data_IF_511711389861
#
_entry.id   IF_511711389861
#
_cell.length_a   1.000
_cell.length_b   1.000
_cell.length_c   1.000
_cell.angle_alpha   90.00
_cell.angle_beta   90.00
_cell.angle_gamma   90.00
#
_symmetry.space_group_name_H-M   'P 1'
#
loop_
_entity.id
_entity.type
_entity.pdbx_description
1 polymer ?
#
# COMPACT_ATOMS: atom_id res chain seq x y z
N UNK A 1 -14.52 10.77 7.82
CA UNK A 1 -13.22 11.37 7.72
C UNK A 1 -12.47 10.82 6.87
N UNK A 2 -11.69 11.36 6.36
CA UNK A 2 -10.45 11.07 5.65
C UNK A 2 -9.13 10.15 6.59
N UNK A 3 -8.96 8.84 5.86
CA UNK A 3 -8.15 8.07 5.95
C UNK A 3 -6.98 8.60 6.77
N UNK A 4 -6.26 9.29 6.20
CA UNK A 4 -4.95 9.93 6.63
C UNK A 4 -5.36 11.24 7.56
N UNK A 5 -6.10 12.05 7.92
CA UNK A 5 -5.95 12.88 8.38
C UNK A 5 -5.06 13.57 8.19
N UNK A 6 -4.53 14.62 9.62
CA UNK A 6 -3.01 15.24 9.10
C UNK A 6 -1.94 14.44 9.50
N UNK A 7 -1.84 12.84 9.39
CA UNK A 7 -0.55 12.36 9.02
C UNK A 7 0.11 12.37 8.15
N UNK A 8 1.64 12.63 8.53
CA UNK A 8 2.84 12.94 7.52
C UNK A 8 3.64 11.69 7.38
N UNK A 9 3.16 10.69 8.65
CA UNK A 9 3.57 9.64 8.34
C UNK A 9 3.18 8.45 8.48
N UNK A 10 2.96 7.15 7.90
CA UNK A 10 2.42 5.73 7.69
C UNK A 10 2.61 5.11 7.40
N UNK A 11 3.04 4.40 8.47
CA UNK A 11 3.33 2.37 7.94
C UNK A 11 2.14 1.77 7.56
N UNK A 12 2.21 0.96 6.67
CA UNK A 12 1.11 0.27 5.75
C UNK A 12 1.85 -1.05 5.99
N UNK A 13 1.56 -2.34 7.17
CA UNK A 13 1.95 -3.28 7.52
C UNK A 13 1.25 -4.42 6.83
N UNK A 14 2.03 -5.32 5.97
CA UNK A 14 1.31 -6.51 5.50
C UNK A 14 1.30 -7.93 6.60
N UNK A 15 0.28 -8.46 7.17
CA UNK A 15 0.56 -9.68 7.64
C UNK A 15 -0.46 -10.35 6.45
N UNK A 16 -0.86 -11.83 7.22
CA UNK A 16 -1.67 -12.63 6.50
C UNK A 16 -2.84 -13.36 8.03
N UNK A 17 -3.68 -13.32 7.52
CA UNK A 17 -4.84 -14.30 8.44
C UNK A 17 -4.43 -15.30 7.95
N UNK A 18 -5.70 -16.06 9.64
CA UNK A 18 -5.14 -17.82 9.31
C UNK A 18 -6.10 -17.99 7.69
N UNK A 19 -6.86 -17.70 7.32
CA UNK A 19 -8.03 -17.97 6.42
C UNK A 19 -6.38 -17.40 4.65
N UNK A 20 -5.73 -17.41 5.01
CA UNK A 20 -4.65 -16.99 4.02
C UNK A 20 -4.20 -15.36 3.66
N UNK A 21 -5.84 -14.87 3.26
CA UNK A 21 -6.35 -13.50 3.01
C UNK A 21 -4.93 -12.49 3.67
N UNK A 22 -5.05 -11.76 2.44
CA UNK A 22 -4.13 -10.25 2.97
C UNK A 22 -4.37 -9.40 3.68
N UNK A 23 -3.96 -9.09 5.06
CA UNK A 23 -4.51 -7.83 5.84
C UNK A 23 -2.99 -7.00 5.77
N UNK A 24 -3.96 -5.53 5.79
CA UNK A 24 -2.84 -4.41 6.00
C UNK A 24 -3.47 -3.56 6.71
N UNK A 25 -2.49 -3.53 7.51
CA UNK A 25 -2.74 -2.01 8.73
C UNK A 25 -1.93 -0.43 8.81
N UNK A 26 -2.68 0.41 8.56
CA UNK A 26 -2.16 1.47 8.17
C UNK A 26 -2.05 2.48 9.90
N UNK A 27 -0.92 2.11 9.94
CA UNK A 27 -0.73 3.17 11.70
C UNK A 27 0.37 4.17 11.25
N UNK A 28 0.08 5.42 12.71
CA UNK A 28 0.77 6.18 12.70
C UNK A 28 2.48 5.83 13.37
N UNK A 29 3.55 6.69 13.23
CA UNK A 29 4.69 6.02 13.65
C UNK A 29 4.64 6.10 15.62
N UNK A 30 3.60 6.70 16.14
CA UNK A 30 3.38 6.46 17.51
C UNK A 30 2.52 5.07 17.61
N UNK A 31 2.12 4.43 16.66
CA UNK A 31 1.22 3.60 16.50
C UNK A 31 -0.42 3.54 16.77
N UNK A 32 -1.09 4.56 16.47
CA UNK A 32 -1.79 4.91 16.29
C UNK A 32 -2.73 4.19 14.80
N UNK A 33 -3.67 3.64 14.96
CA UNK A 33 -4.20 2.71 14.11
C UNK A 33 -4.98 3.84 12.92
N UNK A 34 -4.76 4.14 11.56
CA UNK A 34 -5.18 4.85 10.61
C UNK A 34 -6.67 4.24 9.78
N UNK A 35 -6.40 2.94 8.93
CA UNK A 35 -7.01 2.13 9.00
C UNK A 35 -6.58 0.75 8.98
N UNK A 36 -7.48 0.24 8.30
CA UNK A 36 -7.43 -1.47 8.24
C UNK A 36 -7.79 -1.67 6.69
N UNK A 37 -6.84 -2.33 5.56
CA UNK A 37 -7.63 -3.41 4.39
C UNK A 37 -7.72 -4.88 4.83
N UNK A 38 -8.75 -5.72 4.13
CA UNK A 38 -8.66 -7.14 4.34
C UNK A 38 -8.79 -7.72 2.85
N UNK A 39 -8.60 -8.44 2.29
CA UNK A 39 -9.10 -9.22 1.24
C UNK A 39 -10.08 -9.72 1.07
N UNK A 40 -11.01 -9.71 0.27
CA UNK A 40 -12.15 -10.37 -0.11
C UNK A 40 -12.02 -11.46 -0.99
N UNK A 41 -11.68 -12.39 0.20
CA UNK A 41 -11.55 -13.88 -0.71
C UNK A 41 -9.77 -14.78 -0.36
N UNK A 42 -9.76 -16.01 -0.04
CA UNK A 42 -8.35 -16.55 0.56
C UNK A 42 -7.63 -17.42 -0.25
N UNK A 43 -8.01 -17.27 -1.73
CA UNK A 43 -7.90 -18.89 -2.79
C UNK A 43 -7.01 -17.85 -3.82
N UNK A 44 -6.95 -16.84 -4.34
CA UNK A 44 -6.51 -15.82 -5.45
C UNK A 44 -5.08 -15.34 -5.28
N UNK A 45 -4.07 -15.58 -3.78
CA UNK A 45 -2.75 -15.01 -3.90
C UNK A 45 -2.07 -16.64 -3.08
N UNK A 46 -2.62 -17.61 -3.59
CA UNK A 46 -2.02 -19.32 -3.04
C UNK A 46 -0.20 -19.09 -3.31
N UNK A 47 -0.04 -18.26 -4.59
CA UNK A 47 1.20 -18.59 -5.25
C UNK A 47 1.83 -16.66 -5.76
N UNK A 48 2.00 -16.01 -5.02
CA UNK A 48 2.55 -14.69 -4.79
C UNK A 48 2.44 -14.05 -6.53
N UNK A 49 0.96 -13.72 -6.85
CA UNK A 49 0.51 -13.19 -7.89
C UNK A 49 1.00 -13.84 -9.77
N UNK A 50 0.28 -14.55 -9.69
CA UNK A 50 -0.31 -14.94 -11.17
C UNK A 50 0.07 -13.63 -11.80
N UNK A 51 0.93 -13.01 -12.91
CA UNK A 51 0.67 -12.83 -14.24
C UNK A 51 -0.74 -11.42 -14.01
N UNK A 52 -0.86 -10.32 -13.11
CA UNK A 52 -1.88 -9.79 -13.57
C UNK A 52 -2.94 -9.16 -12.55
N UNK A 53 -2.49 -9.63 -11.17
CA UNK A 53 -2.52 -9.47 -9.70
C UNK A 53 -3.96 -8.57 -9.78
N UNK A 54 -5.39 -8.81 -9.81
CA UNK A 54 -6.61 -8.27 -9.63
C UNK A 54 -7.10 -8.72 -8.42
N UNK A 55 -7.57 -7.82 -7.52
CA UNK A 55 -8.29 -8.52 -5.80
C UNK A 55 -8.93 -7.21 -5.79
N UNK A 56 -10.03 -7.52 -4.81
CA UNK A 56 -10.65 -6.74 -4.31
C UNK A 56 -10.68 -6.43 -2.62
N UNK A 57 -10.24 -5.20 -2.02
CA UNK A 57 -10.04 -4.93 -0.62
C UNK A 57 -10.52 -4.35 -0.25
N UNK A 58 -11.46 -4.45 1.60
CA UNK A 58 -11.81 -3.25 1.93
C UNK A 58 -11.14 -2.39 2.61
N UNK A 59 -10.89 -1.25 2.65
CA UNK A 59 -9.88 -0.60 3.67
C UNK A 59 -10.67 0.38 4.82
N UNK A 60 -11.09 0.00 5.73
CA UNK A 60 -12.05 0.34 6.77
C UNK A 60 -11.09 1.04 8.07
N UNK A 61 -11.41 2.32 8.54
CA UNK A 61 -11.03 3.52 9.69
C UNK A 61 -11.93 3.28 10.78
N UNK A 62 -10.85 3.59 11.68
CA UNK A 62 -11.81 3.30 12.97
C UNK A 62 -13.29 4.00 13.41
N UNK A 63 -13.02 4.74 12.44
CA UNK A 63 -14.83 5.76 12.93
C UNK A 63 -15.29 5.72 11.44
N UNK A 64 -15.29 4.05 11.28
CA UNK A 64 -16.08 3.37 10.31
C UNK A 64 -16.51 3.80 9.16
N UNK A 65 -15.62 4.57 8.32
CA UNK A 65 -15.11 5.01 6.86
C UNK A 65 -14.64 3.65 5.98
N UNK A 66 -15.48 3.31 5.19
CA UNK A 66 -15.19 2.49 4.47
C UNK A 66 -15.40 2.38 2.66
N UNK A 67 -13.73 1.93 2.53
CA UNK A 67 -13.40 1.97 0.58
C UNK A 67 -13.29 1.05 0.48
N UNK A 68 -13.97 0.45 -0.69
CA UNK A 68 -13.91 -0.52 -1.67
C UNK A 68 -12.54 -0.22 -2.71
N UNK A 69 -11.68 -1.14 -2.91
CA UNK A 69 -10.62 -1.15 -4.08
C UNK A 69 -10.48 -2.15 -4.77
N UNK A 70 -10.94 -1.75 -5.52
CA UNK A 70 -10.79 -3.24 -6.81
C UNK A 70 -9.14 -3.06 -7.42
N UNK A 71 -8.63 -3.47 -6.96
CA UNK A 71 -6.87 -3.73 -7.19
C UNK A 71 -6.79 -4.58 -8.49
N UNK A 72 -6.15 -4.20 -9.49
CA UNK A 72 -5.76 -4.01 -11.11
C UNK A 72 -4.70 -3.80 -11.65
N UNK A 73 -4.87 -3.67 -12.93
CA UNK A 73 -4.17 -2.40 -13.88
C UNK A 73 -4.43 -1.08 -13.64
N UNK A 74 -5.81 -0.83 -13.02
CA UNK A 74 -5.79 0.70 -13.00
C UNK A 74 -6.81 0.07 -11.22
N UNK A 75 -6.13 0.57 -10.56
CA UNK A 75 -6.92 0.09 -8.95
C UNK A 75 -7.70 1.39 -8.87
N UNK A 76 -9.23 1.29 -8.56
CA UNK A 76 -10.06 2.22 -8.61
C UNK A 76 -10.63 2.13 -7.04
N UNK A 77 -11.00 3.29 -6.65
CA UNK A 77 -11.65 3.50 -4.98
C UNK A 77 -12.84 4.04 -5.20
N UNK A 78 -14.02 3.23 -4.15
CA UNK A 78 -15.26 3.85 -3.99
C UNK A 78 -15.34 3.69 -2.67
N UNK A 79 -16.35 4.17 -2.33
CA UNK A 79 -16.82 4.80 -0.81
C UNK A 79 -18.35 4.63 -0.66
N UNK A 80 -19.21 3.63 -0.53
CA UNK A 80 -20.71 3.62 -0.57
C UNK A 80 -20.87 3.09 -2.19
N UNK A 81 -20.24 2.95 -2.88
CA UNK A 81 -20.52 2.79 -4.56
C UNK A 81 -20.61 3.94 -5.33
N UNK A 82 -19.69 4.94 -4.89
CA UNK A 82 -19.68 6.46 -5.35
C UNK A 82 -17.72 5.97 -5.60
N UNK A 83 -17.40 6.14 -6.89
CA UNK A 83 -16.12 6.88 -6.89
C UNK A 83 -15.04 7.45 -6.75
N UNK A 84 -14.51 6.96 -5.86
CA UNK A 84 -13.69 8.34 -5.00
C UNK A 84 -12.76 8.78 -6.25
N UNK A 85 -11.46 7.60 -6.57
CA UNK A 85 -10.73 8.13 -7.31
C UNK A 85 -9.64 6.73 -8.24
N UNK A 86 -9.04 7.24 -8.60
CA UNK A 86 -8.07 6.30 -9.73
C UNK A 86 -6.89 5.74 -9.03
N UNK A 87 -5.93 5.16 -8.99
CA UNK A 87 -4.46 5.05 -9.32
C UNK A 87 -4.33 3.80 -10.70
N UNK A 88 -3.90 5.07 -11.84
CA UNK A 88 -3.08 5.14 -12.88
C UNK A 88 -2.04 4.72 -13.49
N UNK A 89 -1.73 3.68 -13.85
CA UNK A 89 0.00 3.45 -14.83
C UNK A 89 0.06 4.40 -15.43
N UNK A 90 1.41 5.11 -15.63
CA UNK A 90 1.35 5.99 -16.83
C UNK A 90 3.17 5.94 -16.49
N UNK A 91 3.64 5.78 -17.80
CA UNK A 91 5.09 6.28 -18.25
C UNK A 91 5.77 5.96 -17.05
N UNK A 92 5.98 4.33 -16.66
CA UNK A 92 6.74 3.95 -15.29
C UNK A 92 6.62 4.49 -14.04
N UNK A 93 5.36 5.05 -14.10
CA UNK A 93 5.15 5.45 -12.62
C UNK A 93 3.61 5.53 -12.40
N UNK A 94 2.61 6.11 -11.48
CA UNK A 94 1.19 5.76 -11.47
C UNK A 94 0.79 7.36 -11.23
N UNK A 95 -0.14 7.68 -11.71
CA UNK A 95 -0.91 8.75 -11.20
C UNK A 95 -2.07 8.79 -10.46
N UNK A 96 -2.30 9.30 -8.94
CA UNK A 96 -3.59 9.73 -8.50
C UNK A 96 -4.72 10.28 -9.30
N UNK A 97 -5.58 9.56 -9.58
CA UNK A 97 -6.95 10.44 -10.15
C UNK A 97 -8.04 10.87 -9.51
N UNK A 98 -9.09 11.89 -9.11
CA UNK A 98 -10.02 11.88 -8.46
C UNK A 98 -11.42 11.64 -9.28
N UNK A 99 -12.20 11.13 -8.67
CA UNK A 99 -13.64 10.57 -9.47
C UNK A 99 -14.26 11.08 -10.78
N UNK A 100 -14.05 12.43 -10.98
CA UNK A 100 -14.05 13.07 -11.81
C UNK A 100 -12.47 12.98 -13.16
N UNK A 101 -11.14 12.55 -12.95
CA UNK A 101 -10.07 11.87 -13.61
C UNK A 101 -9.46 13.44 -13.44
N UNK A 102 -9.49 14.36 -12.79
CA UNK A 102 -8.63 14.94 -12.49
C UNK A 102 -7.62 14.36 -11.78
N UNK A 103 -5.94 14.77 -12.00
CA UNK A 103 -4.56 14.32 -11.23
C UNK A 103 -4.08 15.32 -10.25
N UNK A 104 -4.65 14.65 -9.02
CA UNK A 104 -4.45 15.05 -7.98
C UNK A 104 -2.42 14.63 -7.32
N UNK A 105 -1.82 13.82 -7.74
CA UNK A 105 -0.53 13.77 -7.33
C UNK A 105 -0.02 12.53 -8.58
N UNK A 106 1.25 12.39 -8.65
CA UNK A 106 2.27 11.02 -9.40
C UNK A 106 3.25 10.67 -8.56
N UNK A 107 2.86 9.33 -8.55
CA UNK A 107 4.24 8.60 -7.58
C UNK A 107 5.16 7.80 -8.87
N UNK A 108 6.54 8.80 -8.90
CA UNK A 108 7.71 7.93 -9.58
C UNK A 108 8.41 6.71 -9.68
N UNK A 109 8.37 5.98 -10.58
CA UNK A 109 9.07 4.82 -10.95
C UNK A 109 10.73 5.27 -9.08
N UNK A 110 10.77 3.94 -8.99
CA UNK A 110 11.98 4.01 -7.98
C UNK A 110 13.04 3.88 -8.79
N UNK A 111 14.15 4.91 -8.34
CA UNK A 111 15.42 5.01 -8.90
C UNK A 111 16.52 4.71 -8.39
N UNK A 112 17.43 3.35 -8.58
CA UNK A 112 18.26 2.98 -8.39
C UNK A 112 18.08 1.23 -8.91
N UNK A 113 19.32 0.91 -8.57
CA UNK A 113 19.08 -0.89 -8.26
C UNK A 113 18.16 -1.40 -7.52
N UNK A 114 17.31 -2.65 -8.44
CA UNK A 114 16.10 -3.36 -7.63
C UNK A 114 17.38 -4.20 -6.66
N UNK A 115 18.09 -3.92 -6.34
CA UNK A 115 18.31 -5.39 -4.93
C UNK A 115 17.38 -5.62 -4.08
N UNK A 116 17.50 -6.19 -3.42
CA UNK A 116 16.80 -6.60 -1.54
C UNK A 116 16.63 -5.25 -0.50
N UNK A 117 16.68 -4.52 -1.68
CA UNK A 117 16.44 -3.08 -0.45
C UNK A 117 14.89 -2.32 -0.31
N UNK A 118 14.67 -1.54 0.21
CA UNK A 118 13.45 -0.58 0.12
C UNK A 118 13.50 0.17 -1.18
N UNK A 119 12.46 0.44 -1.53
CA UNK A 119 12.48 1.22 -3.16
C UNK A 119 11.74 2.12 -2.78
N UNK A 120 12.09 3.63 -2.69
CA UNK A 120 11.58 4.94 -2.84
C UNK A 120 11.19 4.83 -3.66
N UNK A 121 9.95 5.94 -4.23
CA UNK A 121 8.98 6.35 -5.10
C UNK A 121 8.92 7.49 -4.78
N UNK A 122 9.43 8.66 -5.17
CA UNK A 122 9.00 10.78 -5.35
C UNK A 122 7.33 10.12 -5.43
N UNK A 123 6.86 11.39 -4.61
CA UNK A 123 5.10 11.87 -4.76
C UNK A 123 5.55 13.10 -5.47
N UNK A 124 5.02 13.24 -6.54
CA UNK A 124 4.70 14.55 -6.99
C UNK A 124 3.82 15.31 -7.12
N UNK A 125 3.73 16.57 -6.90
CA UNK A 125 2.02 17.31 -7.31
C UNK A 125 2.14 17.84 -8.53
N UNK A 126 0.92 17.80 -8.91
CA UNK A 126 0.66 18.58 -10.73
C UNK A 126 1.25 19.04 -11.18
N UNK A 127 2.00 20.05 -10.07
CA UNK A 127 2.83 21.27 -10.61
C UNK A 127 4.39 20.41 -10.49
N UNK A 128 4.73 19.51 -10.15
CA UNK A 128 6.30 18.74 -9.92
C UNK A 128 6.96 19.24 -8.68
N UNK A 129 6.11 19.85 -8.28
CA UNK A 129 6.51 19.87 -6.28
C UNK A 129 6.79 18.69 -5.91
N UNK A 130 7.71 18.04 -5.25
CA UNK A 130 7.78 16.49 -4.19
C UNK A 130 6.80 16.87 -3.11
N UNK A 131 5.75 15.96 -3.18
CA UNK A 131 4.59 16.41 -1.66
C UNK A 131 5.66 15.30 -0.73
N UNK A 132 6.30 14.00 -0.99
CA UNK A 132 6.70 12.69 -0.16
C UNK A 132 7.46 12.10 -0.77
N UNK A 133 7.36 11.00 -0.11
CA UNK A 133 8.01 9.72 -0.71
C UNK A 133 6.81 8.66 -0.11
N UNK A 134 6.87 7.43 -0.89
CA UNK A 134 6.46 6.22 -0.94
C UNK A 134 7.10 5.17 -0.90
N UNK A 135 7.95 4.46 -0.06
CA UNK A 135 8.63 3.60 0.09
C UNK A 135 7.71 2.21 0.40
N UNK A 136 8.25 1.51 -0.72
CA UNK A 136 7.89 -0.21 -1.05
C UNK A 136 8.84 -1.26 0.25
N UNK A 137 8.52 -1.76 1.36
CA UNK A 137 9.25 -2.52 1.91
C UNK A 137 9.77 -4.17 1.31
N UNK A 138 10.81 -4.54 1.18
CA UNK A 138 10.96 -5.88 0.54
C UNK A 138 10.73 -6.97 1.91
N UNK A 139 10.38 -8.19 1.72
CA UNK A 139 10.27 -9.06 2.31
C UNK A 139 11.54 -9.47 3.12
N UNK A 140 12.84 -8.90 2.78
CA UNK A 140 14.01 -9.26 2.76
C UNK A 140 14.56 -8.43 3.60
N UNK A 141 13.96 -7.09 4.03
CA UNK A 141 14.27 -5.79 4.42
C UNK A 141 13.22 -5.48 5.25
N UNK A 142 12.94 -6.76 6.21
CA UNK A 142 11.39 -6.40 7.26
C UNK A 142 12.00 -5.29 7.90
N UNK A 143 10.93 -4.47 8.81
CA UNK A 143 10.83 -3.55 9.89
C UNK A 143 11.56 -4.06 11.03
N UNK A 144 12.50 -4.68 11.34
CA UNK A 144 12.85 -5.31 12.30
C UNK A 144 14.42 -6.22 11.99
N UNK A 145 15.19 -6.02 10.59
CA UNK A 145 16.75 -6.14 10.85
C UNK A 145 17.59 -5.97 11.61
N UNK A 146 17.16 -5.66 13.16
CA UNK A 146 17.92 -5.25 13.89
C UNK A 146 17.46 -6.40 14.73
N UNK A 147 16.69 -6.92 14.78
CA UNK A 147 16.43 -7.70 16.11
C UNK A 147 16.01 -9.60 16.02
N UNK A 148 15.89 -9.94 14.93
CA UNK A 148 15.38 -11.46 14.73
C UNK A 148 15.81 -12.48 13.72
N UNK A 149 16.99 -12.00 13.53
CA UNK A 149 17.95 -13.21 13.08
C UNK A 149 18.12 -14.26 14.12
N UNK A 150 17.70 -14.42 15.00
CA UNK A 150 18.15 -14.92 16.55
C UNK A 150 16.87 -15.78 16.91
N UNK A 151 15.16 -15.24 16.24
CA UNK A 151 14.18 -16.09 17.29
C UNK A 151 14.03 -17.39 15.95
N UNK A 152 14.28 -17.25 14.61
CA UNK A 152 13.97 -17.86 13.59
C UNK A 152 14.66 -19.45 13.41
N UNK A 153 15.56 -20.10 14.70
CA UNK A 153 15.94 -20.83 15.01
C UNK A 153 15.07 -22.00 15.84
N UNK A 154 14.34 -21.03 16.99
CA UNK A 154 13.94 -21.91 18.26
C UNK A 154 12.57 -22.26 18.53
N UNK A 155 11.46 -21.59 17.83
CA UNK A 155 10.37 -22.05 17.52
C UNK A 155 9.13 -22.39 16.95
N UNK A 156 8.90 -23.61 16.32
CA UNK A 156 8.08 -24.30 15.72
C UNK A 156 7.75 -24.00 14.47
N UNK A 157 8.77 -25.26 13.39
CA UNK A 157 7.89 -25.66 12.57
C UNK A 157 6.95 -25.48 11.72
N UNK A 158 5.98 -24.86 11.04
CA UNK A 158 5.44 -24.54 9.88
C UNK A 158 5.31 -24.43 8.72
N UNK A 159 5.84 -25.08 8.18
CA UNK A 159 6.32 -25.23 6.11
C UNK A 159 4.96 -25.33 5.53
N UNK A 160 4.36 -24.20 5.75
CA UNK A 160 2.68 -24.12 5.18
C UNK A 160 2.11 -22.32 4.86
N UNK A 161 3.07 -21.74 5.66
CA UNK A 161 2.70 -20.03 5.28
C UNK A 161 3.39 -19.97 4.16
N UNK A 162 2.10 -19.52 3.43
CA UNK A 162 2.94 -18.76 1.96
C UNK A 162 3.74 -17.15 1.82
N UNK A 163 4.71 -17.01 1.29
CA UNK A 163 5.53 -15.91 1.90
C UNK A 163 4.41 -14.50 1.34
N UNK A 164 4.14 -13.37 2.12
CA UNK A 164 3.67 -12.19 1.44
C UNK A 164 4.18 -11.74 0.63
N UNK A 165 3.62 -10.99 -0.56
CA UNK A 165 4.38 -10.30 -1.82
C UNK A 165 5.55 -9.12 -0.98
N UNK A 166 4.95 -8.68 -0.14
CA UNK A 166 5.85 -7.57 0.37
C UNK A 166 6.07 -7.63 2.01
N UNK A 167 6.69 -6.90 2.42
CA UNK A 167 6.37 -6.16 4.35
C UNK A 167 5.14 -4.88 4.31
N UNK A 168 5.05 -4.38 3.41
CA UNK A 168 4.29 -3.19 3.16
C UNK A 168 4.61 -2.14 2.94
N UNK A 169 4.49 -0.60 2.93
CA UNK A 169 4.12 0.36 2.41
C UNK A 169 4.96 1.42 3.77
N UNK A 170 5.56 2.43 3.26
CA UNK A 170 5.93 3.74 4.06
C UNK A 170 5.47 4.83 3.25
N UNK A 171 4.39 5.63 3.60
CA UNK A 171 4.26 6.98 3.56
C UNK A 171 5.03 7.69 4.32
N UNK A 172 5.71 8.69 3.41
CA UNK A 172 6.33 10.00 4.44
C UNK A 172 5.94 11.40 3.54
N UNK A 173 5.03 12.06 4.12
CA UNK A 173 4.59 13.34 3.65
C UNK A 173 5.15 14.83 3.93
N UNK A 174 5.39 15.59 3.00
CA UNK A 174 6.24 17.13 3.38
C UNK A 174 5.45 17.79 4.62
N UNK A 175 4.18 17.94 4.57
CA UNK A 175 2.94 18.43 5.20
C UNK A 175 2.04 17.67 5.14
N UNK A 176 1.26 17.89 5.88
CA UNK A 176 -0.02 17.44 5.77
C UNK A 176 -1.26 18.01 4.28
N UNK A 177 -1.96 16.64 3.58
CA UNK A 177 -2.62 17.10 2.15
C UNK A 177 -3.98 17.03 2.13
N UNK A 178 -4.62 17.25 0.77
CA UNK A 178 -5.76 17.62 1.11
C UNK A 178 -6.76 16.21 1.09
N UNK A 179 -7.93 16.17 2.22
CA UNK A 179 -8.38 14.85 2.38
C UNK A 179 -8.51 13.97 1.59
N UNK A 180 -8.88 14.36 0.06
CA UNK A 180 -9.36 13.51 -1.27
C UNK A 180 -7.94 13.09 -1.22
N UNK A 181 -6.75 13.76 -1.44
CA UNK A 181 -5.51 13.00 -1.71
C UNK A 181 -4.42 12.24 -0.94
N UNK A 182 -5.42 12.41 0.16
CA UNK A 182 -5.54 11.45 1.75
C UNK A 182 -6.09 10.24 1.18
N UNK A 183 -7.04 10.16 1.11
CA UNK A 183 -7.72 9.01 0.72
C UNK A 183 -6.79 7.99 -0.33
N UNK A 184 -6.84 8.88 -1.43
CA UNK A 184 -6.17 8.10 -2.52
C UNK A 184 -4.70 7.75 -2.12
N UNK A 185 -3.98 8.55 -1.29
CA UNK A 185 -2.94 7.78 -0.89
C UNK A 185 -2.67 7.17 0.29
N UNK A 186 -3.47 6.70 1.27
CA UNK A 186 -3.89 5.32 1.91
C UNK A 186 -4.45 4.09 0.96
N UNK A 187 -5.23 4.53 -0.31
CA UNK A 187 -5.73 3.37 -1.02
C UNK A 187 -4.16 3.00 -1.66
N UNK A 188 -2.89 4.00 -2.14
CA UNK A 188 -2.03 3.84 -2.98
C UNK A 188 -1.04 2.97 -1.87
N UNK A 189 -1.03 2.94 -0.38
CA UNK A 189 -0.10 2.34 0.35
C UNK A 189 -1.04 0.84 0.38
N UNK A 190 -1.79 0.63 0.35
CA UNK A 190 -2.77 -0.97 -0.23
C UNK A 190 -2.11 -1.00 -0.83
N UNK A 191 -2.32 -0.59 -2.34
CA UNK A 191 -2.06 -1.50 -3.94
C UNK A 191 -0.77 -1.78 -3.88
N UNK A 192 0.29 -0.60 -3.57
CA UNK A 192 1.70 -0.95 -3.67
C UNK A 192 2.15 -1.88 -2.57
N UNK A 193 1.54 -2.26 -1.59
CA UNK A 193 1.67 -3.62 -0.59
C UNK A 193 1.77 -4.45 -1.16
N UNK A 194 0.91 -4.77 -1.85
CA UNK A 194 0.18 -6.40 -2.89
C UNK A 194 0.42 -6.42 -4.13
N UNK A 195 0.33 -4.91 -4.93
CA UNK A 195 0.59 -5.34 -6.12
C UNK A 195 2.01 -4.97 -6.14
N UNK A 196 3.42 -5.29 -6.18
CA UNK A 196 4.65 -4.97 -5.96
C UNK A 196 5.30 -5.24 -7.46
N UNK A 197 4.38 -4.60 -8.16
CA UNK A 197 4.68 -3.93 -9.73
C UNK A 197 5.23 -2.79 -9.74
N UNK A 198 5.43 -2.26 -8.48
CA UNK A 198 6.21 -0.49 -8.76
C UNK A 198 6.07 0.53 -9.08
N UNK A 199 4.98 0.04 -10.75
CA UNK A 199 4.72 0.21 -11.86
C UNK A 199 5.56 0.73 -12.43
N UNK A 200 6.73 -0.11 -12.66
CA UNK A 200 7.50 -0.29 -13.37
C UNK A 200 8.07 0.36 -15.08
N UNK A 201 9.22 0.60 -15.39
CA UNK A 201 10.19 0.07 -15.68
C UNK A 201 10.87 -0.12 -14.01
#
# INVERSE_FOLDING_TARGET
MPILGNATAVAAKVTRATSNALRIELTTPDGAELARAQQKGGVGVLLGFKNGGKSDYTLSSPAGEEFRLSVAGTTTVTNQGTPVGKIVPSDGAARLEDGGGTVLAAIRPHSGAKADSAWHHAILSPTGDQLGVLTLMTVHTGWRDIEFEAVQLLANTNIATLKAPSAGAMLELRAPVHPVLGDMLAAACVDFSVLPRGYIA
#
